data_IF_374834784467
#
_entry.id   IF_374834784467
#
_cell.length_a   1.000
_cell.length_b   1.000
_cell.length_c   1.000
_cell.angle_alpha   90.00
_cell.angle_beta   90.00
_cell.angle_gamma   90.00
#
_symmetry.space_group_name_H-M   'P 1'
#
loop_
_entity.id
_entity.type
_entity.pdbx_description
1 polymer ?
#
# COMPACT_ATOMS: atom_id res chain seq x y z
N UNK A 1 0.98 30.76 -13.26
CA UNK A 1 0.36 29.61 -14.06
C UNK A 1 1.09 28.11 -13.69
N UNK A 2 0.31 26.90 -13.58
CA UNK A 2 1.21 25.84 -12.93
C UNK A 2 1.22 26.05 -11.39
N UNK A 3 0.39 25.67 -10.33
CA UNK A 3 0.61 25.29 -8.99
C UNK A 3 0.74 23.77 -9.28
N UNK A 4 1.77 23.03 -8.56
CA UNK A 4 2.38 22.21 -8.01
C UNK A 4 1.38 21.40 -7.35
N UNK A 5 0.46 20.54 -7.85
CA UNK A 5 -0.15 19.75 -6.93
C UNK A 5 0.30 18.73 -6.41
N UNK A 6 1.02 18.86 -5.30
CA UNK A 6 2.07 17.65 -4.66
C UNK A 6 0.41 17.23 -3.93
N UNK A 7 -0.07 16.71 -3.85
CA UNK A 7 -1.00 15.54 -2.58
C UNK A 7 -0.01 15.18 -1.81
N UNK A 8 -0.18 15.59 -0.18
CA UNK A 8 0.77 15.70 0.76
C UNK A 8 1.21 14.07 0.60
N UNK A 9 2.47 13.79 0.06
CA UNK A 9 3.77 12.74 0.02
C UNK A 9 3.80 12.37 2.10
N UNK A 10 3.35 11.11 2.07
CA UNK A 10 2.97 10.95 3.63
C UNK A 10 4.49 10.34 4.12
N UNK A 11 4.40 11.48 5.04
CA UNK A 11 6.13 11.82 5.44
C UNK A 11 5.76 11.00 7.11
N UNK A 12 4.53 10.29 7.21
CA UNK A 12 4.51 9.62 8.41
C UNK A 12 4.60 7.91 8.15
N UNK A 13 4.97 7.31 7.11
CA UNK A 13 5.34 5.30 6.91
C UNK A 13 6.70 5.95 6.52
N UNK A 14 8.16 5.71 7.07
CA UNK A 14 9.42 5.42 6.53
C UNK A 14 9.72 4.00 5.94
N UNK A 15 9.59 4.13 4.75
CA UNK A 15 9.61 3.10 3.83
C UNK A 15 11.37 2.97 3.36
N UNK A 16 11.42 1.59 4.19
CA UNK A 16 12.69 0.98 3.75
C UNK A 16 12.83 0.11 2.57
N UNK A 17 11.33 -0.21 1.71
CA UNK A 17 12.02 -1.06 0.72
C UNK A 17 10.26 -0.64 -0.04
N UNK A 18 10.84 -0.40 -1.49
CA UNK A 18 9.84 -0.54 -2.32
C UNK A 18 9.44 -1.92 -3.57
N UNK A 19 8.57 -2.72 -3.90
CA UNK A 19 8.56 -3.95 -4.45
C UNK A 19 8.14 -3.22 -5.86
N UNK A 20 8.06 -4.20 -7.24
CA UNK A 20 7.97 -3.78 -7.93
C UNK A 20 6.40 -4.10 -8.18
N UNK A 21 5.79 -2.81 -9.22
CA UNK A 21 4.36 -2.81 -9.16
C UNK A 21 3.87 -4.09 -9.62
N UNK A 22 2.43 -4.29 -9.43
CA UNK A 22 1.91 -5.58 -10.32
C UNK A 22 0.56 -5.07 -10.46
N UNK A 23 0.27 -4.77 -11.72
CA UNK A 23 -0.68 -3.61 -11.97
C UNK A 23 -0.96 -2.55 -11.27
N UNK A 24 -2.32 -2.15 -10.77
CA UNK A 24 -2.39 -0.91 -9.52
C UNK A 24 -1.73 -1.04 -8.87
N UNK A 25 -1.46 -2.37 -7.85
CA UNK A 25 -0.98 -2.68 -6.81
C UNK A 25 0.52 -2.79 -6.77
N UNK A 26 0.77 -1.89 -5.09
CA UNK A 26 2.63 -1.40 -5.01
C UNK A 26 2.65 -2.24 -3.55
N UNK A 27 3.70 -3.38 -3.28
CA UNK A 27 3.92 -3.44 -2.00
C UNK A 27 5.36 -2.71 -1.75
N UNK A 28 5.16 -1.83 -0.07
CA UNK A 28 6.12 -1.80 0.67
C UNK A 28 6.37 -2.31 1.91
N UNK A 29 7.60 -2.20 1.83
CA UNK A 29 8.31 -2.26 3.06
C UNK A 29 8.69 -1.52 4.12
N UNK A 30 8.08 -0.89 5.32
CA UNK A 30 8.14 -0.19 6.61
C UNK A 30 9.52 0.17 7.46
N UNK A 31 9.73 0.95 7.67
CA UNK A 31 11.28 1.17 8.80
C UNK A 31 10.88 0.47 10.15
N UNK A 32 9.32 1.17 10.50
CA UNK A 32 8.65 0.76 11.75
C UNK A 32 7.49 -0.22 11.66
N UNK A 33 6.93 -0.59 12.63
CA UNK A 33 6.19 -1.24 12.33
C UNK A 33 4.72 -0.61 12.77
N UNK A 34 3.67 -0.53 11.90
CA UNK A 34 2.92 0.34 11.79
C UNK A 34 1.47 -0.40 11.72
N UNK A 35 0.23 0.20 12.65
CA UNK A 35 -0.94 -0.36 12.77
C UNK A 35 -1.84 0.46 11.68
N UNK A 36 -2.57 -0.56 11.03
CA UNK A 36 -3.33 0.24 9.81
C UNK A 36 -5.00 -1.07 9.66
N UNK A 37 -5.76 -0.61 9.52
CA UNK A 37 -6.90 -0.92 8.95
C UNK A 37 -6.89 -1.27 7.44
N UNK A 38 -6.92 -2.88 6.46
CA UNK A 38 -6.78 -3.05 5.97
C UNK A 38 -8.18 -2.79 4.81
N UNK A 39 -8.54 -1.53 3.67
CA UNK A 39 -8.85 -1.45 2.54
C UNK A 39 -10.12 -3.28 2.54
N UNK A 40 -9.67 -3.39 2.17
CA UNK A 40 -10.03 -4.76 1.43
C UNK A 40 -10.82 -5.99 2.15
N UNK A 41 -9.81 -6.21 4.05
CA UNK A 41 -10.94 -7.36 4.56
C UNK A 41 -11.15 -6.60 6.06
N UNK A 42 -11.38 -5.19 6.35
CA UNK A 42 -11.48 -4.29 7.50
C UNK A 42 -11.13 -4.73 8.86
N UNK A 43 -10.00 -5.46 8.37
CA UNK A 43 -9.32 -5.22 9.89
C UNK A 43 -8.14 -4.85 10.11
N UNK A 44 -8.10 -4.34 11.35
CA UNK A 44 -6.54 -3.85 11.98
C UNK A 44 -5.62 -4.84 11.58
N UNK A 45 -4.08 -4.26 11.26
CA UNK A 45 -3.17 -4.67 11.08
C UNK A 45 -2.25 -4.32 11.80
N UNK A 46 -1.37 -4.94 12.31
CA UNK A 46 0.34 -4.05 12.85
C UNK A 46 1.41 -5.02 11.97
N UNK A 47 1.65 -4.37 11.17
CA UNK A 47 2.68 -4.86 10.66
C UNK A 47 3.93 -4.01 9.80
N UNK A 48 5.08 -4.86 9.16
CA UNK A 48 6.08 -4.00 8.14
C UNK A 48 5.53 -3.49 6.99
N UNK A 49 4.68 -4.35 6.41
CA UNK A 49 4.25 -4.53 4.87
C UNK A 49 2.74 -4.21 4.69
N UNK A 50 2.64 -3.38 3.96
CA UNK A 50 1.69 -2.32 3.32
C UNK A 50 1.63 -2.40 1.54
N UNK A 51 0.42 -2.74 1.14
CA UNK A 51 0.10 -1.86 0.20
C UNK A 51 -0.81 -1.19 -0.56
N UNK A 52 0.21 -0.45 -1.13
CA UNK A 52 -1.25 0.78 -1.74
C UNK A 52 -1.76 0.42 -3.18
N UNK A 53 -2.76 0.87 -3.81
CA UNK A 53 -3.60 0.46 -4.69
C UNK A 53 -3.26 2.08 -5.47
N UNK A 54 -2.94 1.90 -7.00
CA UNK A 54 -2.94 3.28 -7.72
C UNK A 54 -2.16 3.86 -6.78
N UNK A 55 -1.05 4.22 -6.17
CA UNK A 55 -0.32 5.11 -5.28
C UNK A 55 -0.90 5.69 -3.95
N UNK A 56 -2.51 4.90 -3.73
CA UNK A 56 -2.91 5.40 -2.71
C UNK A 56 -2.65 4.96 -1.23
N UNK A 57 -2.05 5.82 -0.39
CA UNK A 57 -1.51 6.09 1.00
C UNK A 57 -2.40 5.86 2.10
N UNK A 58 -3.64 6.31 1.80
CA UNK A 58 -4.81 6.33 2.94
C UNK A 58 -6.00 5.07 2.72
N UNK A 59 -5.70 4.12 1.58
CA UNK A 59 -6.01 2.74 1.28
C UNK A 59 -5.26 1.78 1.24
N UNK A 60 -4.50 1.45 2.86
CA UNK A 60 -4.04 0.63 2.90
C UNK A 60 -4.62 -1.06 2.46
N UNK A 61 -3.65 -1.90 2.03
CA UNK A 61 -4.26 -3.38 1.89
C UNK A 61 -2.67 -4.36 2.75
N UNK A 62 -3.10 -5.04 3.41
CA UNK A 62 -2.56 -6.28 4.39
C UNK A 62 -2.08 -6.97 2.83
N UNK A 63 -0.16 -7.52 3.43
CA UNK A 63 0.63 -8.75 2.39
C UNK A 63 -0.81 -10.06 2.44
N UNK A 64 -1.65 -10.44 3.42
CA UNK A 64 -2.68 -11.41 3.12
C UNK A 64 -3.62 -11.14 2.18
N UNK A 65 -4.26 -10.13 1.67
CA UNK A 65 -5.01 -9.75 0.94
C UNK A 65 -4.67 -9.74 -0.70
N UNK A 66 -3.16 -9.10 -0.52
CA UNK A 66 -2.58 -8.54 -1.43
C UNK A 66 -2.07 -10.25 -2.13
N UNK A 67 -1.33 -10.96 -1.10
CA UNK A 67 -1.12 -12.31 -1.47
C UNK A 67 -2.16 -13.12 -2.40
N UNK A 68 -3.52 -13.04 -1.71
CA UNK A 68 -4.91 -13.76 -2.44
C UNK A 68 -5.04 -13.22 -3.95
N UNK A 69 -4.74 -11.77 -4.05
CA UNK A 69 -5.09 -11.44 -5.33
C UNK A 69 -4.13 -11.83 -6.67
N UNK A 70 -2.86 -11.78 -5.93
CA UNK A 70 -1.60 -12.21 -7.17
C UNK A 70 -2.16 -13.83 -7.29
N UNK A 71 -2.64 -14.49 -6.48
CA UNK A 71 -3.18 -15.66 -6.91
C UNK A 71 -4.50 -15.81 -7.83
N UNK A 72 -5.03 -15.45 -7.52
CA UNK A 72 -6.66 -14.89 -8.18
C UNK A 72 -6.24 -14.59 -9.59
N UNK A 73 -4.67 -13.74 -9.93
CA UNK A 73 -5.29 -12.88 -10.96
C UNK A 73 -5.63 -11.46 -11.12
N UNK A 74 -6.30 -11.04 -9.97
CA UNK A 74 -7.51 -10.08 -9.99
C UNK A 74 -6.48 -8.87 -9.57
N UNK A 75 -5.47 -8.74 -9.43
CA UNK A 75 -4.41 -7.44 -9.69
C UNK A 75 -4.71 -6.84 -10.99
N UNK A 76 -5.55 -5.58 -10.73
CA UNK A 76 -6.22 -4.85 -12.25
C UNK A 76 -4.60 -4.31 -12.68
N UNK A 77 -4.53 -5.06 -14.12
CA UNK A 77 -3.46 -4.75 -14.99
C UNK A 77 -3.23 -3.09 -15.43
#
# INVERSE_FOLDING_TARGET
MATDNQDPKPSQLDVLKEFPPRGALQQFRLVKVTTFTCKRCSQEKTSKLVVTEDGNWENLMCNGCYGFLLKEGSAPA
#
